data_IF_574354698167
#
_entry.id   IF_574354698167
#
_cell.length_a   1.000
_cell.length_b   1.000
_cell.length_c   1.000
_cell.angle_alpha   90.00
_cell.angle_beta   90.00
_cell.angle_gamma   90.00
#
_symmetry.space_group_name_H-M   'P 1'
#
loop_
_entity.id
_entity.type
_entity.pdbx_description
1 polymer ?
#
# COMPACT_ATOMS: atom_id res chain seq x y z
N UNK A 1 -9.31 -0.65 -36.49
CA UNK A 1 -10.06 -0.29 -36.24
C UNK A 1 -10.58 0.78 -37.32
N UNK A 2 -9.97 1.94 -37.59
CA UNK A 2 -9.89 3.43 -39.00
C UNK A 2 -10.71 2.81 -40.18
N UNK A 3 -10.43 1.66 -40.92
CA UNK A 3 -10.76 1.01 -42.37
C UNK A 3 -11.39 0.16 -42.27
N UNK A 4 -12.09 0.13 -41.03
CA UNK A 4 -13.88 -0.89 -41.09
C UNK A 4 -14.53 -0.80 -42.58
N UNK A 5 -14.64 0.83 -42.49
CA UNK A 5 -15.65 0.70 -43.73
C UNK A 5 -15.24 0.36 -45.15
N UNK A 6 -14.00 0.47 -45.08
CA UNK A 6 -13.45 -0.03 -46.70
C UNK A 6 -12.93 -1.70 -46.59
N UNK A 7 -12.61 -2.48 -45.34
CA UNK A 7 -12.15 -3.26 -45.32
C UNK A 7 -13.20 -4.50 -45.07
N UNK A 8 -14.49 -4.20 -44.11
CA UNK A 8 -15.39 -5.29 -43.82
C UNK A 8 -16.72 -4.08 -43.81
N UNK A 9 -17.26 -3.76 -44.71
CA UNK A 9 -18.52 -3.29 -44.49
C UNK A 9 -19.73 -3.58 -43.82
N UNK A 10 -19.61 -5.05 -43.88
CA UNK A 10 -20.81 -5.89 -43.45
C UNK A 10 -20.47 -5.67 -41.82
N UNK A 11 -19.78 -6.03 -41.27
CA UNK A 11 -19.61 -5.73 -39.78
C UNK A 11 -19.22 -4.37 -39.60
N UNK A 12 -18.97 -3.13 -40.16
CA UNK A 12 -19.69 -1.96 -39.70
C UNK A 12 -21.28 -1.60 -40.02
N UNK A 13 -21.82 -2.34 -41.05
CA UNK A 13 -23.29 -2.13 -40.82
C UNK A 13 -23.72 -2.71 -39.96
N UNK A 14 -23.70 -3.87 -39.51
CA UNK A 14 -24.48 -4.68 -38.39
C UNK A 14 -23.62 -4.14 -37.04
N UNK A 15 -22.48 -3.40 -37.04
CA UNK A 15 -21.99 -2.35 -35.55
C UNK A 15 -22.75 -1.50 -35.36
N UNK A 16 -23.16 -0.77 -36.48
CA UNK A 16 -24.37 0.30 -36.87
C UNK A 16 -25.65 0.13 -36.47
N UNK A 17 -26.40 -1.06 -36.71
CA UNK A 17 -27.49 -2.00 -36.10
C UNK A 17 -27.86 -2.36 -34.35
N UNK A 18 -26.73 -2.09 -33.72
CA UNK A 18 -26.40 -2.06 -32.34
C UNK A 18 -26.27 -4.03 -32.15
N UNK A 19 -25.60 -4.73 -33.25
CA UNK A 19 -25.46 -5.99 -32.91
C UNK A 19 -23.41 -6.03 -32.01
N UNK A 20 -23.44 -7.07 -32.21
CA UNK A 20 -21.95 -7.09 -30.77
C UNK A 20 -22.16 -7.01 -29.36
N UNK A 21 -23.87 -6.92 -28.68
CA UNK A 21 -23.80 -6.97 -27.67
C UNK A 21 -25.28 -8.13 -27.17
N UNK A 22 -25.11 -8.47 -26.47
CA UNK A 22 -26.27 -9.33 -25.84
C UNK A 22 -26.89 -8.82 -24.94
N UNK A 23 -28.43 -9.39 -24.66
CA UNK A 23 -29.32 -9.00 -23.68
C UNK A 23 -29.46 -10.24 -22.68
N UNK A 24 -29.27 -10.46 -21.29
CA UNK A 24 -29.47 -11.74 -20.71
C UNK A 24 -30.75 -11.79 -20.45
N UNK A 25 -31.14 -10.80 -20.24
CA UNK A 25 -32.90 -10.75 -19.59
C UNK A 25 -33.68 -10.31 -20.62
N UNK A 26 -35.32 -10.36 -20.59
CA UNK A 26 -35.93 -10.04 -21.28
C UNK A 26 -36.40 -8.30 -20.63
N UNK A 27 -36.39 -8.21 -19.09
CA UNK A 27 -37.03 -7.03 -18.95
C UNK A 27 -36.14 -5.77 -18.84
N UNK A 28 -35.22 -6.04 -18.98
CA UNK A 28 -34.19 -4.58 -18.92
C UNK A 28 -33.99 -4.39 -20.28
N UNK A 29 -34.67 -3.47 -21.04
CA UNK A 29 -34.16 -2.74 -22.21
C UNK A 29 -32.65 -2.12 -22.33
N UNK A 30 -32.19 -1.41 -21.25
CA UNK A 30 -30.79 -1.06 -21.27
C UNK A 30 -29.62 -1.63 -20.90
N UNK A 31 -29.80 -3.35 -20.42
CA UNK A 31 -29.10 -4.26 -19.69
C UNK A 31 -27.96 -4.97 -20.89
N UNK A 32 -27.73 -4.48 -22.41
CA UNK A 32 -26.80 -5.27 -23.14
C UNK A 32 -25.62 -4.51 -22.44
N UNK A 33 -24.61 -5.99 -22.66
CA UNK A 33 -23.62 -6.35 -22.39
C UNK A 33 -22.85 -6.88 -23.16
N UNK A 34 -21.21 -6.64 -23.59
CA UNK A 34 -20.35 -6.99 -24.23
C UNK A 34 -21.06 -8.92 -24.23
N UNK A 35 -20.33 -9.35 -25.39
CA UNK A 35 -20.67 -10.81 -25.81
C UNK A 35 -19.60 -11.31 -25.03
N UNK A 36 -18.18 -11.26 -24.73
CA UNK A 36 -17.40 -11.33 -24.30
C UNK A 36 -17.75 -11.66 -22.23
N UNK A 37 -18.25 -10.19 -21.59
CA UNK A 37 -18.90 -10.49 -20.67
C UNK A 37 -20.11 -11.35 -20.47
N UNK A 38 -20.46 -11.23 -21.40
CA UNK A 38 -21.85 -12.42 -21.10
C UNK A 38 -21.89 -13.98 -21.10
N UNK A 39 -20.44 -14.51 -21.30
CA UNK A 39 -19.67 -15.78 -21.49
C UNK A 39 -19.60 -16.05 -20.13
N UNK A 40 -18.90 -14.78 -19.87
CA UNK A 40 -18.38 -14.54 -18.60
C UNK A 40 -19.21 -15.21 -17.22
N UNK A 41 -20.77 -14.14 -17.28
CA UNK A 41 -21.75 -14.30 -16.37
C UNK A 41 -22.35 -15.22 -16.91
N UNK A 42 -22.28 -15.98 -17.70
CA UNK A 42 -23.13 -17.39 -17.99
C UNK A 42 -22.35 -18.31 -17.91
N UNK A 43 -22.15 -18.74 -19.17
CA UNK A 43 -20.75 -20.25 -19.15
C UNK A 43 -20.04 -19.85 -17.71
N UNK A 44 -18.96 -19.35 -17.58
CA UNK A 44 -17.75 -19.14 -16.67
C UNK A 44 -18.39 -19.52 -15.61
N UNK A 45 -19.14 -18.30 -15.05
CA UNK A 45 -19.97 -18.46 -13.79
C UNK A 45 -20.37 -19.83 -13.61
N UNK A 46 -20.97 -20.57 -14.10
CA UNK A 46 -21.47 -21.99 -13.87
C UNK A 46 -20.14 -22.99 -13.71
N UNK A 47 -18.91 -23.04 -14.71
CA UNK A 47 -17.99 -23.58 -15.08
C UNK A 47 -16.65 -23.20 -14.13
N UNK A 48 -17.03 -22.05 -13.84
CA UNK A 48 -15.69 -21.59 -13.51
C UNK A 48 -15.59 -22.15 -11.54
N UNK A 49 -16.39 -22.67 -10.89
CA UNK A 49 -16.53 -22.80 -9.55
C UNK A 49 -15.55 -23.39 -8.71
N UNK A 50 -15.57 -23.90 -7.80
CA UNK A 50 -14.75 -24.46 -7.00
C UNK A 50 -14.52 -26.10 -7.68
N UNK A 51 -13.61 -25.94 -7.67
CA UNK A 51 -13.70 -27.59 -9.07
C UNK A 51 -14.09 -27.94 -10.45
N UNK A 52 -14.18 -26.25 -10.58
CA UNK A 52 -13.92 -25.73 -12.05
C UNK A 52 -12.63 -25.77 -12.88
N UNK A 53 -12.35 -25.06 -14.15
CA UNK A 53 -11.30 -24.80 -14.40
C UNK A 53 -10.04 -24.02 -13.07
N UNK A 54 -10.75 -23.50 -12.53
CA UNK A 54 -9.74 -23.10 -11.32
C UNK A 54 -9.31 -23.64 -10.64
N UNK A 55 -8.32 -24.56 -10.86
CA UNK A 55 -7.70 -25.20 -10.32
C UNK A 55 -8.03 -26.87 -10.69
N UNK A 56 -8.87 -27.31 -11.82
CA UNK A 56 -9.10 -28.12 -12.07
C UNK A 56 -7.71 -29.10 -12.77
N UNK A 57 -6.73 -28.94 -13.40
CA UNK A 57 -5.81 -29.48 -14.22
C UNK A 57 -4.58 -28.74 -15.37
N UNK A 58 -3.57 -28.52 -15.67
CA UNK A 58 -2.63 -28.29 -15.86
C UNK A 58 -2.49 -28.92 -17.87
N UNK A 59 -2.72 -30.22 -17.46
CA UNK A 59 -3.03 -31.17 -18.76
C UNK A 59 -3.65 -30.76 -19.80
N UNK A 60 -3.24 -30.16 -20.91
CA UNK A 60 -3.74 -29.37 -22.18
C UNK A 60 -4.62 -30.45 -22.68
N UNK A 61 -4.57 -31.70 -22.97
CA UNK A 61 -5.86 -32.87 -23.11
C UNK A 61 -6.86 -32.53 -22.60
N UNK A 62 -6.62 -32.67 -21.51
CA UNK A 62 -8.02 -32.46 -20.19
C UNK A 62 -8.48 -30.66 -20.38
N UNK A 63 -7.56 -30.05 -20.62
CA UNK A 63 -8.39 -28.37 -20.49
C UNK A 63 -9.25 -28.23 -21.84
N UNK A 64 -8.27 -28.88 -23.10
CA UNK A 64 -8.77 -28.87 -24.31
C UNK A 64 -10.50 -29.38 -24.42
N UNK A 65 -10.70 -30.56 -23.77
CA UNK A 65 -11.65 -31.60 -23.62
C UNK A 65 -12.84 -30.57 -22.84
N UNK A 66 -12.14 -30.08 -21.95
CA UNK A 66 -13.07 -29.21 -20.63
C UNK A 66 -14.03 -28.24 -21.78
N UNK A 67 -12.87 -27.29 -22.48
CA UNK A 67 -13.60 -25.83 -23.06
C UNK A 67 -14.22 -26.29 -24.05
N UNK A 68 -14.07 -27.61 -24.73
CA UNK A 68 -15.48 -28.40 -26.29
C UNK A 68 -16.46 -28.41 -25.04
N UNK A 69 -16.87 -29.42 -24.22
CA UNK A 69 -17.89 -29.61 -23.28
C UNK A 69 -18.48 -28.44 -22.56
N UNK A 70 -17.57 -27.73 -22.52
CA UNK A 70 -18.09 -26.56 -21.37
C UNK A 70 -19.91 -26.14 -20.86
N UNK A 71 -19.95 -25.77 -22.13
CA UNK A 71 -21.37 -25.17 -22.58
C UNK A 71 -22.55 -26.49 -22.49
N UNK A 72 -21.92 -27.55 -22.71
CA UNK A 72 -23.14 -28.60 -22.53
C UNK A 72 -23.43 -28.80 -20.95
N UNK A 73 -22.50 -29.14 -20.22
CA UNK A 73 -22.16 -28.91 -18.96
C UNK A 73 -22.91 -27.46 -18.05
N UNK A 74 -22.47 -26.07 -18.63
CA UNK A 74 -23.53 -25.30 -17.86
C UNK A 74 -25.18 -25.90 -18.60
N UNK A 75 -25.48 -25.91 -19.33
CA UNK A 75 -26.60 -26.11 -19.90
C UNK A 75 -27.39 -26.93 -18.61
N UNK A 76 -26.61 -28.52 -18.38
CA UNK A 76 -27.28 -29.44 -17.87
C UNK A 76 -27.32 -29.21 -16.18
N UNK A 77 -26.24 -27.94 -15.84
CA UNK A 77 -26.50 -27.44 -14.36
C UNK A 77 -27.20 -26.40 -14.40
N UNK A 78 -27.83 -25.81 -15.49
CA UNK A 78 -29.01 -25.14 -15.26
C UNK A 78 -30.32 -25.72 -14.91
N UNK A 79 -30.28 -26.79 -15.62
CA UNK A 79 -31.49 -27.29 -15.64
C UNK A 79 -31.53 -28.14 -14.33
N UNK A 80 -30.57 -28.91 -14.01
CA UNK A 80 -29.95 -29.35 -12.54
C UNK A 80 -31.23 -28.02 -11.01
N UNK A 81 -30.58 -26.95 -11.49
CA UNK A 81 -30.84 -26.03 -10.71
C UNK A 81 -32.33 -25.80 -10.21
N UNK A 82 -33.03 -25.60 -11.81
CA UNK A 82 -34.39 -24.94 -12.02
C UNK A 82 -34.97 -26.41 -10.88
N UNK A 83 -34.37 -27.74 -11.79
CA UNK A 83 -35.07 -28.80 -11.43
C UNK A 83 -35.17 -28.77 -9.54
N UNK A 84 -34.07 -28.65 -9.10
CA UNK A 84 -34.10 -28.97 -7.61
C UNK A 84 -34.82 -27.54 -6.44
N UNK A 85 -35.82 -26.84 -7.38
CA UNK A 85 -36.17 -25.54 -6.86
C UNK A 85 -34.92 -24.39 -6.68
N UNK A 86 -34.10 -24.69 -6.84
CA UNK A 86 -32.74 -23.68 -6.66
C UNK A 86 -33.13 -22.78 -7.70
N UNK A 87 -34.36 -21.77 -6.96
CA UNK A 87 -34.87 -20.62 -7.34
C UNK A 87 -33.88 -19.66 -7.95
N UNK A 88 -34.20 -19.39 -9.33
CA UNK A 88 -33.63 -17.70 -9.36
C UNK A 88 -33.50 -17.04 -8.61
N UNK A 89 -31.99 -16.73 -8.10
CA UNK A 89 -31.49 -15.35 -7.68
C UNK A 89 -32.00 -14.40 -8.35
N UNK A 90 -33.14 -13.49 -7.79
CA UNK A 90 -33.43 -12.43 -8.51
C UNK A 90 -32.06 -11.71 -8.97
N UNK A 91 -31.20 -11.09 -9.68
CA UNK A 91 -30.28 -10.22 -10.11
C UNK A 91 -30.27 -9.33 -8.76
N UNK A 92 -29.95 -9.28 -8.32
CA UNK A 92 -29.35 -8.39 -6.74
C UNK A 92 -27.91 -8.35 -6.91
N UNK A 93 -27.80 -7.31 -7.29
CA UNK A 93 -26.15 -6.71 -7.59
C UNK A 93 -25.63 -7.40 -5.63
N UNK A 94 -24.94 -7.94 -5.88
CA UNK A 94 -23.83 -8.35 -4.63
C UNK A 94 -24.00 -7.17 -3.60
N UNK A 95 -24.03 -5.97 -3.82
CA UNK A 95 -23.99 -4.48 -3.24
C UNK A 95 -24.70 -3.95 -2.76
N UNK A 96 -25.87 -4.49 -3.44
CA UNK A 96 -27.71 -3.79 -2.78
C UNK A 96 -27.95 -4.97 -1.88
N UNK A 97 -27.09 -6.18 -1.58
CA UNK A 97 -26.91 -6.76 -0.06
C UNK A 97 -27.31 -5.76 1.08
N UNK A 98 -28.88 -6.21 1.84
CA UNK A 98 -29.23 -5.08 3.13
C UNK A 98 -28.17 -5.30 4.03
N UNK A 99 -27.33 -6.22 4.31
CA UNK A 99 -26.09 -6.41 5.24
C UNK A 99 -24.85 -5.49 4.64
N UNK A 100 -24.56 -5.64 3.00
CA UNK A 100 -23.95 -4.02 2.62
C UNK A 100 -24.09 -2.72 2.93
N UNK A 101 -25.34 -2.43 2.33
CA UNK A 101 -25.96 -1.30 2.63
C UNK A 101 -25.93 -0.79 3.98
N UNK A 102 -26.04 -1.71 5.41
CA UNK A 102 -26.05 -0.84 6.48
C UNK A 102 -24.37 -1.06 7.53
N UNK A 103 -23.37 -2.11 6.31
CA UNK A 103 -22.01 -1.40 6.54
C UNK A 103 -21.52 -0.36 6.07
N UNK A 104 -22.05 0.22 4.68
CA UNK A 104 -21.38 1.29 3.57
C UNK A 104 -21.90 2.60 4.57
N UNK A 105 -23.67 2.71 5.11
CA UNK A 105 -23.93 3.59 6.45
C UNK A 105 -23.20 3.82 7.69
N UNK A 106 -22.53 3.03 8.03
CA UNK A 106 -21.82 2.59 9.40
C UNK A 106 -20.40 3.30 8.94
N UNK A 107 -19.99 3.25 7.48
CA UNK A 107 -18.58 3.93 7.12
C UNK A 107 -18.80 5.02 6.76
N UNK A 108 -19.72 5.36 6.72
CA UNK A 108 -20.12 6.87 5.62
C UNK A 108 -20.53 7.14 7.27
N UNK A 109 -21.19 6.93 8.74
CA UNK A 109 -21.47 7.39 9.82
C UNK A 109 -19.96 7.99 10.54
N UNK A 110 -19.19 7.10 10.32
CA UNK A 110 -17.32 6.81 10.91
C UNK A 110 -16.67 8.08 10.21
N UNK A 111 -16.71 8.01 9.18
CA UNK A 111 -16.37 9.14 8.37
C UNK A 111 -16.57 10.90 8.61
N UNK A 112 -17.71 11.01 8.88
CA UNK A 112 -18.40 11.50 9.13
C UNK A 112 -18.39 12.40 10.43
N UNK A 113 -18.36 11.16 11.31
CA UNK A 113 -18.35 11.58 12.74
C UNK A 113 -16.53 11.95 12.88
N UNK A 114 -15.79 11.44 12.23
CA UNK A 114 -14.18 11.19 12.34
C UNK A 114 -13.98 13.19 11.65
N UNK A 115 -14.70 13.23 10.64
CA UNK A 115 -14.16 15.21 10.17
C UNK A 115 -15.10 16.01 10.76
N UNK A 116 -16.14 15.93 11.28
CA UNK A 116 -16.65 16.42 12.18
C UNK A 116 -16.63 16.51 13.70
N UNK A 117 -16.43 15.43 14.33
CA UNK A 117 -16.07 15.87 15.92
C UNK A 117 -14.45 15.39 16.13
N UNK A 118 -13.75 14.98 15.12
CA UNK A 118 -12.46 14.13 16.22
C UNK A 118 -11.29 15.01 15.19
N UNK A 119 -11.30 15.35 13.82
CA UNK A 119 -10.08 15.97 12.81
C UNK A 119 -10.70 17.35 13.58
N UNK A 120 -9.69 17.99 13.38
CA UNK A 120 -9.17 19.48 13.52
C UNK A 120 -9.30 20.19 12.31
N UNK A 121 -10.32 21.05 11.81
CA UNK A 121 -10.73 21.29 10.74
C UNK A 121 -9.32 22.36 10.74
N UNK A 122 -8.45 22.73 9.96
CA UNK A 122 -7.46 23.91 9.93
C UNK A 122 -7.97 25.02 8.92
N UNK A 123 -9.07 25.07 8.45
CA UNK A 123 -9.49 26.00 7.83
C UNK A 123 -10.97 26.62 8.64
N UNK A 124 -11.37 26.08 9.91
CA UNK A 124 -12.49 26.62 10.51
C UNK A 124 -12.16 27.89 10.85
N UNK A 125 -12.78 28.95 10.84
CA UNK A 125 -12.21 30.50 11.05
C UNK A 125 -12.53 30.54 12.30
N UNK A 126 -13.72 30.08 13.04
CA UNK A 126 -13.98 30.17 14.82
C UNK A 126 -13.09 29.45 15.64
N UNK A 127 -12.25 28.91 15.13
CA UNK A 127 -10.90 28.28 16.23
C UNK A 127 -10.27 29.29 16.65
N UNK A 128 -9.85 29.81 17.84
CA UNK A 128 -9.08 30.88 18.24
C UNK A 128 -7.75 30.17 18.64
N UNK A 129 -7.59 29.00 19.06
CA UNK A 129 -6.39 28.30 19.50
C UNK A 129 -5.26 28.05 18.19
N UNK A 130 -4.19 28.48 18.28
CA UNK A 130 -3.22 27.74 17.33
C UNK A 130 -2.77 26.90 18.03
N UNK A 131 -3.25 25.37 16.87
CA UNK A 131 -2.51 24.18 16.88
C UNK A 131 -1.56 23.75 15.71
N UNK A 132 -0.94 23.21 16.52
CA UNK A 132 -0.11 22.73 15.58
C UNK A 132 -0.61 20.56 14.80
N UNK A 133 -0.65 21.68 13.32
CA UNK A 133 -0.83 19.91 12.48
C UNK A 133 -0.41 18.60 12.43
N UNK A 134 0.75 18.65 13.14
CA UNK A 134 1.69 17.91 13.05
C UNK A 134 1.38 16.97 14.16
N UNK A 135 1.17 17.51 15.27
CA UNK A 135 0.88 17.07 16.59
C UNK A 135 -0.18 17.28 17.11
N UNK A 136 -1.22 17.51 16.56
CA UNK A 136 -2.62 18.18 17.41
C UNK A 136 -2.16 18.63 18.92
N UNK A 137 -0.71 19.46 18.85
CA UNK A 137 -1.15 20.36 19.99
C UNK A 137 -1.48 21.13 20.20
N UNK A 138 -2.45 21.60 20.57
CA UNK A 138 -2.72 23.31 21.12
C UNK A 138 -1.68 23.78 21.78
N UNK A 139 -1.39 25.10 21.38
CA UNK A 139 0.10 25.91 21.83
C UNK A 139 -0.81 26.61 23.00
N UNK A 140 0.68 26.03 24.08
CA UNK A 140 0.35 26.93 25.35
C UNK A 140 0.36 27.99 25.24
N UNK A 141 -0.21 29.05 26.28
CA UNK A 141 -0.06 30.83 26.03
C UNK A 141 1.02 31.22 25.71
N UNK A 142 2.08 30.83 25.95
CA UNK A 142 2.96 31.75 26.14
C UNK A 142 4.22 31.01 24.91
N UNK A 143 3.17 30.04 24.15
CA UNK A 143 4.01 29.39 22.80
C UNK A 143 2.93 30.74 21.94
N UNK A 144 1.71 30.45 21.93
CA UNK A 144 0.66 31.52 21.23
C UNK A 144 1.27 32.71 20.87
N UNK A 145 1.45 33.33 22.35
CA UNK A 145 2.12 34.71 22.52
C UNK A 145 2.88 35.12 21.33
N UNK A 146 4.06 34.14 21.63
CA UNK A 146 5.37 34.30 21.31
C UNK A 146 5.12 33.92 19.33
N UNK A 147 4.35 33.05 18.84
CA UNK A 147 4.33 33.07 17.76
C UNK A 147 3.31 34.51 16.80
N UNK A 148 2.32 34.46 17.55
CA UNK A 148 1.76 35.89 17.03
C UNK A 148 2.52 36.93 16.91
N UNK A 149 3.13 37.34 17.79
CA UNK A 149 4.57 38.35 17.80
C UNK A 149 5.40 38.16 17.45
N UNK A 150 5.79 37.15 16.57
CA UNK A 150 7.33 36.93 15.45
C UNK A 150 7.27 36.81 15.19
N UNK A 151 6.40 37.74 14.20
CA UNK A 151 6.19 39.25 13.16
C UNK A 151 6.81 40.61 13.50
N UNK A 152 6.33 40.77 14.61
CA UNK A 152 6.00 42.08 15.07
C UNK A 152 8.04 42.37 15.58
N UNK A 153 7.95 41.22 16.44
CA UNK A 153 9.37 40.83 16.79
C UNK A 153 10.53 41.03 16.04
N UNK A 154 10.39 40.72 14.77
CA UNK A 154 10.87 40.18 13.98
C UNK A 154 11.52 41.97 12.92
N UNK A 155 10.19 42.52 13.06
CA UNK A 155 10.43 43.57 12.37
C UNK A 155 11.11 44.58 13.25
N UNK A 156 10.83 44.58 14.60
CA UNK A 156 11.75 45.85 15.42
C UNK A 156 13.02 45.45 15.68
N UNK A 157 13.52 44.34 15.55
CA UNK A 157 15.13 43.80 15.11
C UNK A 157 15.71 43.95 14.07
N UNK A 158 14.65 43.97 12.47
CA UNK A 158 15.44 44.44 11.45
C UNK A 158 15.37 46.14 11.42
N UNK A 159 14.08 47.07 12.19
CA UNK A 159 14.40 47.95 12.28
C UNK A 159 15.37 48.78 13.14
N UNK A 160 16.25 47.82 14.29
CA UNK A 160 17.14 47.75 15.09
C UNK A 160 18.64 48.10 14.03
N UNK A 161 18.58 46.90 13.63
CA UNK A 161 19.48 46.76 12.59
C UNK A 161 19.63 47.75 11.27
N UNK A 162 18.46 48.28 10.41
CA UNK A 162 18.53 49.20 9.49
C UNK A 162 19.06 50.58 10.22
N UNK A 163 18.84 50.94 11.35
CA UNK A 163 19.59 52.05 11.85
C UNK A 163 20.55 51.93 12.67
N UNK A 164 21.19 51.23 12.46
CA UNK A 164 22.44 50.76 12.94
C UNK A 164 23.66 50.49 11.66
N UNK A 165 23.26 50.20 10.41
CA UNK A 165 23.45 49.96 9.33
C UNK A 165 23.70 51.63 8.83
N UNK A 166 22.50 52.79 9.04
CA UNK A 166 22.84 53.57 8.33
C UNK A 166 24.05 54.45 9.19
N UNK A 167 23.68 54.46 10.55
CA UNK A 167 24.38 55.17 11.50
C UNK A 167 25.75 55.14 11.83
N UNK A 168 25.89 53.60 12.01
CA UNK A 168 27.59 53.07 12.36
C UNK A 168 28.29 52.55 11.27
N UNK A 169 29.24 53.69 10.70
CA UNK A 169 30.25 53.18 9.61
C UNK A 169 31.40 51.90 9.72
N UNK A 170 31.20 51.10 11.00
CA UNK A 170 31.88 49.83 11.33
C UNK A 170 30.75 48.35 11.10
N UNK A 171 29.47 48.98 10.85
CA UNK A 171 28.57 47.47 10.90
C UNK A 171 28.24 47.10 9.28
N UNK A 172 28.78 46.14 9.14
CA UNK A 172 28.47 45.49 7.79
C UNK A 172 26.83 44.68 7.55
N UNK A 173 26.81 45.19 6.48
CA UNK A 173 25.46 44.39 5.69
C UNK A 173 25.28 42.67 6.59
N UNK A 174 26.48 42.34 6.20
CA UNK A 174 26.47 40.32 6.57
C UNK A 174 26.61 40.27 8.21
N UNK A 175 26.29 41.40 8.95
CA UNK A 175 26.57 40.93 10.55
C UNK A 175 25.60 40.16 10.83
N UNK A 176 25.37 39.38 11.71
CA UNK A 176 24.67 38.68 12.29
C UNK A 176 23.39 39.42 12.95
N UNK A 177 22.19 39.42 12.50
CA UNK A 177 20.88 39.73 13.84
C UNK A 177 20.66 38.90 15.08
N UNK A 178 21.10 39.31 16.26
CA UNK A 178 20.64 38.34 17.04
C UNK A 178 19.08 37.70 17.59
N UNK A 179 19.34 36.44 17.56
CA UNK A 179 18.43 35.36 17.86
C UNK A 179 17.83 35.68 19.02
N UNK A 180 16.25 36.46 18.50
CA UNK A 180 15.43 36.19 19.64
C UNK A 180 14.91 35.04 20.70
N UNK A 181 14.65 34.44 21.36
CA UNK A 181 14.10 33.77 22.16
C UNK A 181 12.84 32.98 22.05
N UNK A 182 12.38 33.18 21.06
CA UNK A 182 10.84 33.21 20.75
C UNK A 182 10.68 31.47 21.34
N UNK A 183 9.68 30.88 22.11
CA UNK A 183 9.23 29.56 21.79
C UNK A 183 8.06 29.65 20.66
N UNK A 184 8.60 28.40 20.46
CA UNK A 184 7.59 27.44 18.70
C UNK A 184 7.44 26.63 19.37
N UNK A 185 6.40 25.68 18.40
CA UNK A 185 5.78 23.98 18.24
C UNK A 185 7.40 23.44 18.37
N UNK A 186 8.10 23.87 18.17
CA UNK A 186 9.61 22.75 18.71
C UNK A 186 9.66 22.55 19.91
N UNK A 187 9.56 24.21 21.36
CA UNK A 187 9.81 23.42 22.22
C UNK A 187 8.74 22.83 23.28
N UNK A 188 7.18 22.31 22.27
CA UNK A 188 6.25 21.53 22.91
C UNK A 188 6.62 19.84 22.60
N UNK A 189 7.30 20.05 21.72
CA UNK A 189 7.46 18.59 21.38
C UNK A 189 8.13 17.64 22.14
N UNK A 190 7.99 16.86 23.04
CA UNK A 190 8.54 15.22 23.55
C UNK A 190 9.65 15.09 22.67
N UNK A 191 10.91 14.69 23.48
CA UNK A 191 11.55 14.13 22.88
C UNK A 191 11.30 12.78 22.51
N UNK A 192 10.76 12.44 21.37
CA UNK A 192 10.44 11.25 20.68
C UNK A 192 12.29 10.67 19.94
N UNK A 193 12.40 9.56 20.20
CA UNK A 193 13.89 8.93 20.14
C UNK A 193 14.18 9.69 18.60
N UNK A 194 15.46 10.47 19.05
CA UNK A 194 16.37 10.42 18.09
C UNK A 194 16.83 10.15 16.98
N UNK A 195 15.97 8.41 16.64
CA UNK A 195 16.60 7.76 15.77
C UNK A 195 15.44 6.95 15.59
N UNK A 196 15.80 6.23 13.85
CA UNK A 196 14.04 5.44 13.38
C UNK A 196 14.47 4.32 14.36
N UNK A 197 15.08 3.41 15.18
CA UNK A 197 15.55 2.53 15.49
C UNK A 197 15.03 2.29 17.48
N UNK A 198 15.70 3.76 17.68
CA UNK A 198 14.90 3.66 18.90
C UNK A 198 13.47 4.05 18.77
N UNK A 199 12.44 4.74 17.74
CA UNK A 199 11.61 4.86 18.02
C UNK A 199 10.44 3.55 17.55
N UNK A 200 11.28 2.53 16.53
CA UNK A 200 11.03 1.35 16.74
C UNK A 200 11.07 0.54 17.67
N UNK A 201 11.80 0.39 18.32
CA UNK A 201 12.17 -0.43 19.86
C UNK A 201 10.84 0.77 20.75
N UNK A 202 10.85 1.55 20.98
CA UNK A 202 9.62 2.31 22.07
C UNK A 202 8.69 1.66 21.44
N UNK A 203 8.02 1.15 20.17
CA UNK A 203 6.55 0.52 19.77
C UNK A 203 6.72 -0.71 19.97
N UNK A 204 7.93 -1.17 19.78
CA UNK A 204 7.84 -2.68 20.34
C UNK A 204 7.80 -3.01 21.60
N UNK A 205 8.22 -1.73 21.96
CA UNK A 205 7.93 -2.15 24.39
C UNK A 205 6.66 -1.86 24.42
N UNK A 206 6.23 -0.62 23.69
CA UNK A 206 4.49 -0.47 23.89
C UNK A 206 3.52 -1.52 23.39
N UNK A 207 3.71 -1.92 22.27
CA UNK A 207 3.46 -2.87 21.80
C UNK A 207 3.52 -4.33 22.60
N UNK A 208 2.94 -4.91 23.48
CA UNK A 208 3.20 -5.90 24.07
C UNK A 208 2.45 -7.32 23.10
N UNK A 209 4.04 -8.03 22.49
CA UNK A 209 3.81 -9.02 22.02
C UNK A 209 3.87 -8.55 20.10
N UNK A 210 4.34 -7.48 20.11
CA UNK A 210 4.40 -6.95 18.26
C UNK A 210 5.19 -8.52 17.29
N UNK A 211 4.61 -8.76 16.03
CA UNK A 211 5.10 -8.98 15.63
C UNK A 211 6.60 -8.48 15.18
N UNK A 212 7.39 -9.35 14.13
CA UNK A 212 8.38 -8.24 13.45
C UNK A 212 7.29 -7.21 12.34
N UNK A 213 6.79 -8.11 11.76
CA UNK A 213 6.11 -7.70 10.80
C UNK A 213 4.85 -6.14 10.85
N UNK A 214 4.93 -6.21 12.13
CA UNK A 214 4.22 -5.02 12.49
C UNK A 214 4.80 -3.72 13.20
N UNK A 215 6.48 -3.88 12.87
CA UNK A 215 7.00 -2.52 13.11
C UNK A 215 7.55 -2.27 12.18
N UNK A 216 7.65 -0.75 12.73
CA UNK A 216 7.79 0.23 10.98
C UNK A 216 9.60 0.00 10.52
N UNK A 217 10.22 -0.37 9.18
CA UNK A 217 11.29 -0.86 9.12
C UNK A 217 12.39 -0.04 9.54
N UNK A 218 13.51 -0.92 10.23
CA UNK A 218 14.87 -0.08 10.49
C UNK A 218 15.45 0.69 10.08
N UNK A 219 16.25 1.34 10.45
CA UNK A 219 17.07 2.63 9.83
C UNK A 219 17.70 2.44 8.48
N UNK A 220 17.86 0.91 8.16
CA UNK A 220 19.28 0.74 7.23
C UNK A 220 18.38 0.14 6.09
N UNK A 221 17.19 -1.09 6.50
CA UNK A 221 15.99 -1.09 5.49
C UNK A 221 15.15 0.39 5.37
N UNK A 222 14.90 1.16 5.66
CA UNK A 222 13.87 2.71 5.11
C UNK A 222 14.99 3.38 4.26
N UNK A 223 16.94 3.04 4.63
CA UNK A 223 17.66 3.69 3.70
C UNK A 223 17.60 3.18 2.20
N UNK A 224 17.53 1.90 2.59
CA UNK A 224 18.04 1.30 1.04
C UNK A 224 16.56 1.48 0.38
N UNK A 225 15.12 1.25 0.86
CA UNK A 225 14.60 1.52 0.23
C UNK A 225 14.38 3.00 -0.40
N UNK A 226 14.50 4.04 0.37
CA UNK A 226 14.77 5.94 -0.04
C UNK A 226 15.46 5.55 -1.55
N UNK A 227 16.54 5.10 -1.37
CA UNK A 227 17.49 5.26 -2.25
C UNK A 227 16.80 4.18 -3.80
N UNK A 228 15.97 2.83 -3.15
CA UNK A 228 15.31 2.38 -4.40
C UNK A 228 14.70 3.19 -5.16
N UNK A 229 13.93 3.90 -4.24
CA UNK A 229 12.63 4.82 -4.90
C UNK A 229 13.14 6.04 -5.73
N UNK A 230 14.23 6.48 -4.94
CA UNK A 230 15.24 7.90 -5.63
C UNK A 230 15.61 6.96 -6.87
N UNK A 231 16.21 6.05 -7.46
CA UNK A 231 16.81 5.28 -8.59
C UNK A 231 15.35 5.03 -9.37
N UNK A 232 13.79 4.47 -9.01
CA UNK A 232 13.05 4.48 -9.63
C UNK A 232 12.56 5.99 -10.14
N UNK A 233 12.66 6.73 -9.38
CA UNK A 233 11.75 8.43 -10.04
C UNK A 233 12.82 8.97 -10.84
N UNK A 234 14.35 8.61 -10.67
CA UNK A 234 14.85 9.04 -11.84
C UNK A 234 15.24 8.15 -13.01
N UNK A 235 14.80 7.01 -12.86
CA UNK A 235 14.22 6.60 -14.51
C UNK A 235 13.07 7.57 -14.93
N UNK A 236 11.68 6.93 -14.28
CA UNK A 236 10.56 8.21 -14.73
C UNK A 236 10.91 9.48 -15.21
N UNK A 237 11.85 10.03 -14.39
CA UNK A 237 12.26 11.62 -15.27
C UNK A 237 12.61 11.79 -16.04
N UNK A 238 13.04 10.38 -16.74
CA UNK A 238 13.66 10.49 -17.94
C UNK A 238 13.09 9.95 -19.16
N UNK A 239 12.12 9.72 -18.73
CA UNK A 239 10.97 8.81 -19.62
C UNK A 239 10.87 9.27 -21.39
N UNK A 240 11.13 10.06 -21.62
CA UNK A 240 11.01 10.95 -22.89
C UNK A 240 12.75 10.79 -23.67
N UNK A 241 13.88 10.63 -22.84
CA UNK A 241 14.94 9.97 -23.38
C UNK A 241 15.17 8.78 -23.72
N UNK A 242 15.44 8.76 -25.28
CA UNK A 242 15.64 7.51 -25.75
C UNK A 242 16.79 6.75 -25.16
N UNK A 243 16.79 5.84 -24.48
CA UNK A 243 17.93 4.96 -24.12
C UNK A 243 18.48 5.96 -23.32
N UNK A 244 18.37 6.45 -21.99
CA UNK A 244 18.63 7.17 -20.92
C UNK A 244 20.38 6.17 -20.10
N UNK A 245 21.48 6.76 -20.23
CA UNK A 245 22.30 6.82 -19.14
C UNK A 245 22.08 6.16 -17.75
N UNK A 246 21.71 5.37 -17.22
CA UNK A 246 21.72 5.05 -16.26
C UNK A 246 22.82 4.53 -15.05
N UNK A 247 23.31 5.18 -14.20
CA UNK A 247 23.85 4.33 -13.48
C UNK A 247 23.45 2.87 -12.57
N UNK A 248 24.43 2.25 -12.36
CA UNK A 248 24.26 0.88 -12.17
C UNK A 248 22.90 0.96 -10.95
N UNK A 249 21.82 -0.13 -10.98
CA UNK A 249 20.64 -0.55 -9.67
C UNK A 249 21.55 -0.82 -8.54
N UNK A 250 22.79 -1.41 -8.83
CA UNK A 250 24.11 -2.40 -7.73
C UNK A 250 24.04 -0.88 -6.94
N UNK A 251 24.20 -0.92 -5.65
CA UNK A 251 24.59 0.01 -4.37
C UNK A 251 23.49 0.93 -4.39
N UNK A 252 22.39 1.02 -5.25
CA UNK A 252 21.05 1.85 -4.91
C UNK A 252 20.12 0.90 -4.31
N UNK A 253 20.31 0.20 -3.33
CA UNK A 253 19.59 -0.74 -3.03
C UNK A 253 18.92 -2.42 -3.59
N UNK A 254 19.63 -2.47 -4.68
CA UNK A 254 19.71 -3.93 -5.12
C UNK A 254 21.47 -4.38 -5.03
N UNK A 255 21.20 -5.60 -5.46
CA UNK A 255 22.31 -6.28 -5.14
C UNK A 255 22.55 -7.29 -6.62
N UNK A 256 23.40 -7.76 -6.92
CA UNK A 256 23.18 -8.95 -7.87
C UNK A 256 23.96 -9.94 -7.55
N UNK A 257 23.23 -11.18 -7.87
CA UNK A 257 23.34 -12.51 -7.37
C UNK A 257 22.95 -13.76 -8.76
N UNK A 258 23.89 -14.32 -9.27
CA UNK A 258 23.82 -15.15 -10.06
C UNK A 258 22.92 -14.73 -11.64
N UNK A 259 23.44 -12.94 -11.64
CA UNK A 259 23.24 -12.55 -12.45
C UNK A 259 22.01 -11.93 -13.02
N UNK A 260 20.87 -11.95 -11.59
CA UNK A 260 19.80 -11.42 -11.39
C UNK A 260 20.14 -10.42 -10.44
N UNK A 261 19.12 -9.27 -10.47
CA UNK A 261 19.09 -7.76 -9.47
C UNK A 261 18.18 -8.68 -8.22
N UNK A 262 18.61 -8.81 -7.32
CA UNK A 262 17.87 -9.34 -5.91
C UNK A 262 17.79 -8.01 -5.26
N UNK A 263 16.71 -7.62 -4.23
CA UNK A 263 16.39 -6.77 -3.71
C UNK A 263 17.33 -6.91 -2.57
N UNK A 264 18.40 -5.89 -2.22
CA UNK A 264 19.03 -5.91 -0.47
C UNK A 264 18.06 -4.97 0.36
N UNK A 265 17.34 -5.87 1.13
CA UNK A 265 16.38 -5.48 2.34
C UNK A 265 17.90 -5.24 3.47
N UNK A 266 18.32 -5.31 3.69
CA UNK A 266 19.16 -5.00 4.88
C UNK A 266 20.77 -5.10 4.43
N UNK A 267 21.78 -4.36 4.79
CA UNK A 267 23.31 -4.50 5.09
C UNK A 267 23.87 -5.30 6.31
N UNK A 268 23.56 -5.68 7.31
CA UNK A 268 23.09 -6.26 8.78
C UNK A 268 22.70 -7.33 8.71
N UNK A 269 23.49 -8.39 9.20
CA UNK A 269 22.61 -8.97 9.89
C UNK A 269 21.36 -8.60 10.81
N UNK A 270 20.02 -9.60 10.53
CA UNK A 270 18.68 -9.09 10.83
C UNK A 270 18.24 -9.03 12.72
N UNK A 271 19.23 -9.87 12.83
CA UNK A 271 19.99 -9.77 15.00
C UNK A 271 21.36 -10.59 15.02
N UNK A 272 21.93 -10.00 15.95
CA UNK A 272 23.35 -10.57 16.83
C UNK A 272 23.27 -12.07 16.64
N UNK A 273 24.13 -12.47 16.52
CA UNK A 273 24.65 -14.10 15.66
C UNK A 273 24.12 -15.16 17.33
N UNK A 274 24.27 -14.46 18.56
CA UNK A 274 23.80 -15.14 19.87
C UNK A 274 22.55 -15.36 19.94
N UNK A 275 21.69 -13.95 19.10
CA UNK A 275 19.83 -13.99 19.62
C UNK A 275 19.89 -15.65 18.38
N UNK A 276 20.42 -15.34 16.81
CA UNK A 276 19.87 -16.10 16.22
C UNK A 276 20.07 -17.65 16.80
N UNK A 277 21.42 -17.96 17.31
CA UNK A 277 21.76 -19.12 18.07
C UNK A 277 21.35 -19.76 19.24
N UNK A 278 19.75 -18.38 19.81
CA UNK A 278 18.91 -18.94 20.92
C UNK A 278 17.71 -19.52 20.14
N UNK A 279 17.38 -19.36 18.62
CA UNK A 279 16.42 -20.00 18.18
C UNK A 279 16.47 -21.65 17.72
N UNK A 280 15.71 -22.52 18.43
CA UNK A 280 15.78 -24.02 18.12
C UNK A 280 14.61 -24.37 17.73
N UNK A 281 14.66 -25.43 16.90
CA UNK A 281 13.33 -25.87 16.58
C UNK A 281 12.95 -26.67 17.56
N UNK A 282 11.46 -26.85 17.18
CA UNK A 282 10.42 -27.84 18.19
C UNK A 282 10.46 -29.42 17.71
N UNK A 283 11.34 -29.73 16.85
CA UNK A 283 11.43 -30.91 15.70
C UNK A 283 11.69 -32.23 16.87
N UNK A 284 10.91 -33.36 17.06
CA UNK A 284 10.72 -34.36 17.55
C UNK A 284 11.38 -35.44 17.36
N UNK A 285 11.53 -35.48 16.03
CA UNK A 285 12.28 -36.93 15.31
C UNK A 285 13.54 -36.87 13.76
N UNK A 286 12.87 -35.84 13.67
CA UNK A 286 13.83 -35.41 11.91
C UNK A 286 13.30 -34.04 11.75
N UNK A 287 14.69 -33.25 11.77
CA UNK A 287 14.56 -31.85 10.70
C UNK A 287 14.21 -32.08 8.95
N UNK A 288 13.36 -31.98 8.70
CA UNK A 288 12.49 -31.89 7.17
C UNK A 288 12.48 -30.35 6.51
N UNK A 289 12.68 -30.00 5.93
CA UNK A 289 12.76 -28.79 5.39
C UNK A 289 10.76 -28.26 5.11
N UNK A 290 10.12 -28.86 4.85
CA UNK A 290 8.94 -28.88 5.25
C UNK A 290 8.13 -28.37 6.53
N UNK A 291 9.07 -29.28 7.04
CA UNK A 291 8.35 -29.52 9.12
C UNK A 291 9.24 -28.50 9.87
N UNK A 292 10.37 -27.98 9.65
CA UNK A 292 11.41 -27.69 10.85
C UNK A 292 11.51 -25.92 10.39
N UNK A 293 11.23 -25.22 11.44
CA UNK A 293 10.83 -23.92 11.15
C UNK A 293 12.25 -23.09 11.07
N UNK A 294 14.07 -23.39 11.36
CA UNK A 294 14.59 -23.35 11.59
C UNK A 294 15.24 -23.72 9.95
N UNK A 295 15.32 -24.56 9.05
CA UNK A 295 14.83 -24.98 7.60
C UNK A 295 14.16 -24.03 6.56
N UNK A 296 12.57 -24.09 7.18
CA UNK A 296 11.88 -23.41 6.38
C UNK A 296 12.43 -21.88 6.50
N UNK A 297 13.25 -21.13 7.45
CA UNK A 297 14.03 -19.64 7.70
C UNK A 297 15.82 -19.59 7.29
N UNK A 298 15.97 -21.08 6.39
CA UNK A 298 17.59 -20.83 6.32
C UNK A 298 18.25 -20.76 7.20
N UNK A 299 18.07 -21.01 8.69
CA UNK A 299 18.65 -21.00 9.77
C UNK A 299 19.97 -22.92 10.34
N UNK A 300 20.75 -22.83 11.01
CA UNK A 300 21.15 -23.75 11.15
C UNK A 300 20.19 -24.34 12.61
N UNK A 301 20.07 -25.75 12.58
CA UNK A 301 19.53 -26.06 13.67
C UNK A 301 20.37 -26.00 15.01
N UNK A 302 20.14 -24.96 16.03
CA UNK A 302 21.14 -25.21 17.25
C UNK A 302 20.90 -25.94 18.43
N UNK A 303 22.14 -26.58 19.33
CA UNK A 303 21.82 -27.56 20.19
C UNK A 303 21.01 -27.27 21.28
N UNK A 304 20.62 -26.61 21.67
CA UNK A 304 19.46 -26.70 22.60
C UNK A 304 18.64 -27.52 23.28
N UNK A 305 18.05 -27.87 21.91
CA UNK A 305 17.03 -28.82 22.19
C UNK A 305 17.44 -29.72 20.84
N UNK A 306 18.50 -31.16 20.75
CA UNK A 306 18.91 -31.63 19.75
C UNK A 306 18.00 -32.82 19.95
N UNK A 307 17.78 -33.33 18.68
CA UNK A 307 17.27 -34.76 17.99
C UNK A 307 18.80 -34.80 17.75
N UNK A 308 19.18 -36.24 18.45
CA UNK A 308 21.04 -36.74 18.25
C UNK A 308 21.04 -36.90 16.47
N UNK A 309 20.07 -36.81 15.43
CA UNK A 309 20.48 -37.20 13.76
C UNK A 309 19.70 -36.05 13.32
N UNK A 310 20.00 -34.70 13.63
CA UNK A 310 20.10 -33.57 12.53
C UNK A 310 20.80 -33.31 12.42
N UNK A 311 21.16 -33.04 10.76
CA UNK A 311 21.81 -32.83 9.67
C UNK A 311 21.97 -31.33 9.34
N UNK A 312 21.39 -30.60 9.81
CA UNK A 312 21.59 -29.04 9.79
C UNK A 312 21.82 -28.56 10.67
#
# INVERSE_FOLDING_TARGET
MSQLPTTHPDVLSKFMVGKFSVQLGSINPFGRIPVDQAIEETVNKDTQTAGGTKGFSLKSGTVSKYYITQEYRSRYLRQLREMTGGSSSRLTYPDLQTERKKKYERDVEALTDLMENTWLNPMCPDEEDLVSLSTDIVSPPEVNRDLLRAHTVGEAAYQEFKVRLDEDQQEKLHSKLKKRGLKTFTNLSVKQGNSVNELRYQLFCAKRGAESSQLPPSRDCLFLHAQRANFQAAIWRRCLEPKPNMPSPIEHGWAEEDGKLNILWMRSVPAPEVVLELLSCKCSRVCKLSDCKCLVNGLACNDMYKLRTCTN
#
